data_IF_061147463857
#
_entry.id   IF_061147463857
#
_cell.length_a   1.000
_cell.length_b   1.000
_cell.length_c   1.000
_cell.angle_alpha   90.00
_cell.angle_beta   90.00
_cell.angle_gamma   90.00
#
_symmetry.space_group_name_H-M   'P 1'
#
loop_
_entity.id
_entity.type
_entity.pdbx_description
1 polymer ?
#
# COMPACT_ATOMS: atom_id res chain seq x y z
N UNK A 1 10.69 12.39 9.36
CA UNK A 1 11.00 13.61 9.20
C UNK A 1 9.86 14.83 9.69
N UNK A 2 10.82 16.16 9.55
CA UNK A 2 9.63 17.22 10.42
C UNK A 2 8.51 17.36 9.36
N UNK A 3 8.77 17.18 8.20
CA UNK A 3 7.40 17.79 6.82
C UNK A 3 6.10 16.03 6.93
N UNK A 4 6.74 15.25 7.74
CA UNK A 4 5.65 13.80 7.71
C UNK A 4 6.66 12.58 6.66
N UNK A 5 5.72 11.46 6.84
CA UNK A 5 5.75 10.52 5.44
C UNK A 5 5.33 10.07 4.64
N UNK A 6 5.83 10.02 3.60
CA UNK A 6 4.66 9.59 2.20
C UNK A 6 3.76 8.08 2.49
N UNK A 7 2.71 8.05 2.53
CA UNK A 7 1.93 6.65 2.79
C UNK A 7 2.05 5.92 1.70
N UNK A 8 2.13 4.63 1.28
CA UNK A 8 1.48 3.53 0.23
C UNK A 8 0.99 2.76 0.66
N UNK A 9 0.28 2.81 -0.13
CA UNK A 9 -1.11 1.40 -0.18
C UNK A 9 -1.29 0.36 -1.19
N UNK A 10 -0.86 -0.66 -0.59
CA UNK A 10 -0.52 -1.68 -1.63
C UNK A 10 -1.82 -2.19 -2.33
N UNK A 11 -2.15 -2.33 -3.60
CA UNK A 11 -3.66 -2.63 -4.40
C UNK A 11 -3.18 -4.07 -5.11
N UNK A 12 -4.58 -4.42 -4.64
CA UNK A 12 -4.82 -5.83 -6.03
C UNK A 12 -6.17 -5.52 -7.16
N UNK A 13 -5.75 -5.50 -8.19
CA UNK A 13 -6.61 -5.96 -8.96
C UNK A 13 -7.57 -6.86 -9.87
N UNK A 14 -8.51 -7.15 -10.30
CA UNK A 14 -8.78 -8.08 -11.15
C UNK A 14 -8.76 -7.82 -12.27
N UNK A 15 -8.25 -8.54 -12.89
CA UNK A 15 -8.12 -8.26 -14.87
C UNK A 15 -9.52 -8.45 -15.62
N UNK A 16 -9.77 -7.63 -16.44
CA UNK A 16 -10.93 -7.81 -17.28
C UNK A 16 -11.10 -8.79 -17.76
N UNK A 17 -10.24 -10.17 -17.99
CA UNK A 17 -10.53 -11.74 -18.67
C UNK A 17 -10.90 -12.16 -16.80
N UNK A 18 -9.89 -11.74 -16.11
CA UNK A 18 -9.98 -12.37 -14.72
C UNK A 18 -11.38 -12.35 -14.07
N UNK A 19 -12.11 -11.10 -14.38
CA UNK A 19 -13.77 -11.30 -13.95
C UNK A 19 -14.58 -12.19 -14.19
N UNK A 20 -14.59 -12.80 -15.46
CA UNK A 20 -15.26 -13.33 -15.67
C UNK A 20 -15.02 -14.61 -14.89
N UNK A 21 -13.99 -14.84 -13.59
CA UNK A 21 -13.83 -16.09 -13.02
C UNK A 21 -14.17 -15.80 -11.56
N UNK A 22 -15.79 -16.30 -11.22
CA UNK A 22 -15.99 -15.61 -9.96
C UNK A 22 -15.08 -16.30 -8.83
N UNK A 23 -13.90 -17.06 -8.95
CA UNK A 23 -12.93 -17.04 -7.94
C UNK A 23 -12.54 -15.56 -7.53
N UNK A 24 -12.21 -15.13 -8.91
CA UNK A 24 -11.06 -13.17 -8.72
C UNK A 24 -11.38 -13.23 -7.38
N UNK A 25 -12.90 -12.76 -7.41
CA UNK A 25 -13.89 -11.98 -6.53
C UNK A 25 -13.65 -12.45 -4.92
N UNK A 26 -13.67 -14.11 -5.06
CA UNK A 26 -13.28 -14.54 -4.26
C UNK A 26 -12.04 -14.42 -3.22
N UNK A 27 -10.86 -14.77 -4.17
CA UNK A 27 -9.88 -14.17 -3.80
C UNK A 27 -9.49 -13.13 -3.42
N UNK A 28 -9.84 -11.64 -3.73
CA UNK A 28 -9.88 -10.18 -2.96
C UNK A 28 -10.69 -10.29 -1.49
N UNK A 29 -11.91 -11.03 -1.61
CA UNK A 29 -12.44 -11.03 -0.49
C UNK A 29 -11.71 -11.85 0.87
N UNK A 30 -11.10 -13.15 0.13
CA UNK A 30 -10.27 -13.19 0.87
C UNK A 30 -8.77 -12.71 1.75
N UNK A 31 -8.15 -12.05 0.61
CA UNK A 31 -6.98 -11.13 0.76
C UNK A 31 -7.28 -9.59 1.96
N UNK A 32 -8.64 -9.34 2.22
CA UNK A 32 -9.04 -8.53 3.07
C UNK A 32 -9.53 -9.34 4.39
N UNK A 33 -9.62 -10.59 4.57
CA UNK A 33 -9.90 -11.09 5.35
C UNK A 33 -8.61 -11.90 6.39
N UNK A 34 -9.00 -12.10 7.67
CA UNK A 34 -8.33 -12.37 8.69
C UNK A 34 -6.80 -13.41 8.25
N UNK A 35 -7.10 -14.28 7.44
CA UNK A 35 -6.61 -15.46 7.34
C UNK A 35 -5.24 -15.03 6.18
N UNK A 36 -5.30 -13.48 5.65
CA UNK A 36 -4.84 -13.32 4.84
C UNK A 36 -3.97 -12.11 5.58
N UNK A 37 -4.36 -11.42 6.44
CA UNK A 37 -3.83 -10.06 7.09
C UNK A 37 -3.17 -10.12 7.94
N UNK A 38 -3.52 -12.06 8.80
CA UNK A 38 -2.50 -12.28 9.88
C UNK A 38 -1.42 -12.36 9.94
N UNK A 39 -0.85 -12.96 8.36
CA UNK A 39 0.66 -13.29 7.88
C UNK A 39 0.87 -12.06 7.17
N UNK A 40 0.39 -10.76 7.30
CA UNK A 40 1.19 -9.74 6.22
C UNK A 40 2.40 -8.59 6.91
N UNK A 41 2.45 -8.61 8.51
CA UNK A 41 2.98 -8.05 9.24
C UNK A 41 4.44 -8.36 9.20
N UNK A 42 4.45 -10.01 9.08
CA UNK A 42 5.31 -10.97 9.73
C UNK A 42 6.32 -11.24 7.95
N UNK A 43 5.30 -10.84 7.30
CA UNK A 43 5.79 -11.70 5.75
C UNK A 43 6.19 -10.68 4.94
N UNK A 44 5.09 -10.06 4.58
CA UNK A 44 5.51 -8.12 4.45
C UNK A 44 6.36 -7.04 4.69
N UNK A 45 6.43 -7.23 5.69
CA UNK A 45 6.83 -6.19 6.79
C UNK A 45 6.03 -5.03 6.74
N UNK A 46 4.19 -4.92 6.66
CA UNK A 46 3.69 -4.04 6.16
C UNK A 46 2.36 -3.83 7.41
N UNK A 47 1.56 -2.99 7.97
CA UNK A 47 0.61 -2.68 8.35
C UNK A 47 -0.78 -3.64 7.66
N UNK A 48 -1.24 -4.38 8.15
CA UNK A 48 -2.54 -4.69 7.40
C UNK A 48 -3.49 -4.18 7.41
N UNK A 49 -4.21 -4.26 6.28
CA UNK A 49 -5.24 -3.52 5.53
C UNK A 49 -6.99 -3.74 6.42
N UNK A 50 -6.66 -5.04 6.48
CA UNK A 50 -8.15 -5.97 7.29
C UNK A 50 -8.06 -5.98 8.62
N UNK A 51 -9.10 -7.03 8.55
CA UNK A 51 -9.27 -7.11 10.04
C UNK A 51 -8.35 -8.38 10.11
N UNK A 52 -7.80 -8.69 11.60
CA UNK A 52 -6.80 -9.80 11.99
C UNK A 52 -7.60 -10.01 13.15
N UNK A 53 -7.42 -11.43 13.36
CA UNK A 53 -7.37 -12.40 14.08
C UNK A 53 -6.88 -12.22 15.55
N UNK A 54 -5.74 -12.04 15.71
CA UNK A 54 -4.53 -11.76 16.65
C UNK A 54 -3.97 -9.85 16.87
N UNK A 55 -3.88 -10.17 17.46
CA UNK A 55 -2.87 -8.66 17.57
C UNK A 55 -2.13 -8.71 17.20
N UNK A 56 -1.44 -7.41 17.36
CA UNK A 56 -0.04 -7.67 16.37
C UNK A 56 1.42 -7.74 17.06
N UNK A 57 2.31 -8.21 16.70
CA UNK A 57 3.47 -8.56 18.07
C UNK A 57 3.81 -6.98 18.51
N UNK A 58 3.48 -6.78 19.70
CA UNK A 58 4.38 -6.04 20.57
C UNK A 58 5.40 -5.06 19.99
N UNK A 59 6.76 -5.82 18.80
CA UNK A 59 7.51 -4.63 17.79
C UNK A 59 7.31 -3.91 17.22
N UNK A 60 5.88 -3.77 17.28
CA UNK A 60 4.89 -2.76 16.15
C UNK A 60 4.63 -1.51 16.97
N UNK A 61 4.62 -1.75 18.31
CA UNK A 61 4.55 -0.47 19.28
C UNK A 61 5.36 0.80 19.38
N UNK A 62 6.70 -0.21 18.82
CA UNK A 62 8.21 0.42 18.90
C UNK A 62 8.53 0.91 17.91
N UNK A 63 7.46 0.64 16.78
CA UNK A 63 7.73 1.01 15.19
C UNK A 63 7.68 3.15 15.34
N UNK A 64 8.34 3.43 14.32
CA UNK A 64 8.24 5.33 14.03
C UNK A 64 6.87 5.30 13.74
N UNK A 65 6.04 6.32 14.59
CA UNK A 65 4.85 6.69 14.16
C UNK A 65 5.08 7.96 13.26
N UNK A 66 4.36 8.25 11.92
CA UNK A 66 4.45 8.99 11.26
C UNK A 66 3.70 10.29 12.23
N UNK A 67 4.79 11.29 12.69
CA UNK A 67 3.48 12.74 13.10
C UNK A 67 2.43 13.51 11.93
N UNK A 68 3.24 13.70 10.71
CA UNK A 68 2.33 13.39 9.62
C UNK A 68 2.54 12.61 8.53
N UNK A 69 1.47 12.20 8.08
CA UNK A 69 0.96 11.42 6.86
C UNK A 69 1.15 12.36 5.46
N UNK A 70 1.81 12.22 4.40
CA UNK A 70 1.37 12.99 3.51
C UNK A 70 1.33 12.11 2.37
N UNK A 71 -0.06 12.41 1.11
CA UNK A 71 -0.20 11.57 0.34
C UNK A 71 -1.21 12.50 -0.63
N UNK A 72 -0.41 12.41 -2.16
CA UNK A 72 -0.97 12.84 -3.40
C UNK A 72 -2.41 12.05 -3.64
N UNK A 73 -3.23 13.06 -4.12
CA UNK A 73 -4.48 12.15 -5.02
C UNK A 73 -4.15 11.55 -6.03
N UNK A 74 -4.91 10.41 -6.24
CA UNK A 74 -4.55 9.26 -7.31
C UNK A 74 -4.73 10.31 -8.54
N UNK A 75 -5.48 11.43 -9.07
CA UNK A 75 -5.63 12.50 -10.02
C UNK A 75 -4.63 13.10 -10.07
N UNK A 76 -3.87 13.44 -8.81
CA UNK A 76 -2.92 15.11 -9.01
C UNK A 76 -1.56 13.87 -9.63
N UNK A 77 -1.23 13.34 -9.17
CA UNK A 77 -0.52 12.14 -9.50
C UNK A 77 -0.35 11.56 -10.80
N UNK A 78 -1.83 11.25 -11.35
CA UNK A 78 -1.70 10.96 -12.95
C UNK A 78 -1.59 12.22 -13.37
N UNK A 79 -2.11 12.75 -13.53
CA UNK A 79 -1.92 14.48 -14.12
C UNK A 79 -0.30 15.18 -14.29
N UNK A 80 0.47 14.80 -12.96
CA UNK A 80 2.02 15.19 -12.69
C UNK A 80 3.17 14.24 -13.27
N UNK A 81 2.78 13.24 -12.84
CA UNK A 81 3.87 11.87 -12.26
C UNK A 81 5.14 12.22 -13.64
N UNK A 82 4.42 12.55 -14.87
CA UNK A 82 5.14 12.52 -16.14
C UNK A 82 6.29 13.58 -15.81
N UNK A 83 5.90 14.62 -15.51
CA UNK A 83 6.84 15.98 -15.84
C UNK A 83 7.78 15.61 -14.48
N UNK A 84 7.40 15.12 -13.23
CA UNK A 84 7.98 15.51 -12.14
C UNK A 84 9.11 14.09 -11.93
N UNK A 85 8.78 13.01 -13.03
CA UNK A 85 9.69 12.14 -13.47
C UNK A 85 10.48 12.85 -14.39
N UNK A 86 10.59 13.37 -15.55
CA UNK A 86 11.05 13.69 -16.27
C UNK A 86 12.20 14.93 -15.97
N UNK A 87 11.98 15.56 -15.05
CA UNK A 87 12.57 16.70 -13.99
C UNK A 87 13.52 15.87 -13.39
N UNK A 88 13.55 14.97 -12.50
CA UNK A 88 14.18 14.17 -11.53
C UNK A 88 15.23 13.33 -12.57
N UNK A 89 14.93 13.43 -13.57
CA UNK A 89 16.15 12.36 -14.74
C UNK A 89 17.18 13.40 -15.28
N UNK A 90 16.64 14.37 -15.77
CA UNK A 90 16.97 15.58 -16.32
C UNK A 90 18.26 16.17 -15.25
N UNK A 91 17.87 15.91 -13.76
CA UNK A 91 18.89 17.01 -12.71
C UNK A 91 19.89 15.82 -12.30
N UNK A 92 19.36 14.40 -12.25
CA UNK A 92 20.33 13.58 -11.80
C UNK A 92 21.28 12.18 -12.17
N UNK A 93 20.91 12.42 -13.56
CA UNK A 93 21.39 11.50 -14.84
C UNK A 93 22.67 12.22 -15.63
N UNK A 94 23.23 12.92 -15.24
CA UNK A 94 24.55 13.84 -15.54
C UNK A 94 25.90 13.35 -15.33
#
# INVERSE_FOLDING_TARGET
FEEGEYLQIEVAGVTTTGAKNPLAQKFIAFMTGPKFQDVIPETNWMFPAGKTDKPLNPAFDRLVKPTKTLLFSPEDVAANRKAWVDEWLAVMSK
#
